data_IF_586482528467
#
_entry.id   IF_586482528467
#
_cell.length_a   1.000
_cell.length_b   1.000
_cell.length_c   1.000
_cell.angle_alpha   90.00
_cell.angle_beta   90.00
_cell.angle_gamma   90.00
#
_symmetry.space_group_name_H-M   'P 1'
#
loop_
_entity.id
_entity.type
_entity.pdbx_description
1 polymer ?
#
# COMPACT_ATOMS: atom_id res chain seq x y z
N UNK A 1 67.41 24.65 17.57
CA UNK A 1 67.99 23.67 16.19
C UNK A 1 66.48 23.19 16.17
N UNK A 2 66.86 22.97 14.43
CA UNK A 2 65.80 22.74 13.43
C UNK A 2 65.88 21.12 13.10
N UNK A 3 64.96 20.50 12.93
CA UNK A 3 64.98 19.35 12.07
C UNK A 3 63.65 19.15 11.72
N UNK A 4 62.68 19.41 10.59
CA UNK A 4 62.47 18.89 9.66
C UNK A 4 61.77 17.71 9.11
N UNK A 5 60.68 18.33 8.11
CA UNK A 5 59.58 17.62 7.39
C UNK A 5 59.95 16.22 7.10
N UNK A 6 58.79 15.27 6.80
CA UNK A 6 58.39 14.13 6.30
C UNK A 6 56.89 14.33 5.75
N UNK A 7 56.19 14.83 5.09
CA UNK A 7 55.49 14.08 3.79
C UNK A 7 55.06 13.15 3.55
N UNK A 8 53.89 12.54 3.83
CA UNK A 8 53.21 11.17 3.17
C UNK A 8 51.83 11.44 2.84
N UNK A 9 51.59 11.58 1.85
CA UNK A 9 50.31 11.64 0.97
C UNK A 9 49.84 10.27 0.61
N UNK A 10 48.26 9.97 1.26
CA UNK A 10 47.88 8.81 0.72
C UNK A 10 46.40 9.08 1.07
N UNK A 11 45.99 9.62 -0.83
CA UNK A 11 44.80 9.77 -1.06
C UNK A 11 44.10 8.20 -1.33
N UNK A 12 43.10 7.58 -0.66
CA UNK A 12 42.11 6.35 -1.01
C UNK A 12 41.19 6.86 -2.20
N UNK A 13 40.90 6.72 -3.14
CA UNK A 13 40.60 6.55 -4.33
C UNK A 13 38.93 6.28 -3.93
N UNK A 14 37.96 6.92 -3.77
CA UNK A 14 36.29 6.64 -3.53
C UNK A 14 36.37 6.35 -4.90
N UNK A 15 35.68 4.79 -5.29
CA UNK A 15 35.33 4.77 -6.46
C UNK A 15 33.21 4.65 -6.52
N UNK A 16 33.37 6.18 -7.15
CA UNK A 16 31.88 6.17 -7.05
C UNK A 16 31.09 4.76 -7.85
N UNK A 17 30.30 4.05 -6.87
CA UNK A 17 29.12 3.33 -7.60
C UNK A 17 27.85 3.94 -8.21
N UNK A 18 27.97 4.04 -9.47
CA UNK A 18 27.11 4.67 -9.90
C UNK A 18 25.73 4.20 -10.06
N UNK A 19 24.52 4.65 -9.60
CA UNK A 19 23.50 3.89 -9.36
C UNK A 19 22.59 3.24 -10.39
N UNK A 20 22.18 2.07 -10.51
CA UNK A 20 22.06 1.07 -11.74
C UNK A 20 20.84 1.73 -11.90
N UNK A 21 20.84 2.13 -13.48
CA UNK A 21 19.72 2.23 -13.94
C UNK A 21 18.49 0.97 -13.60
N UNK A 22 17.23 1.72 -13.34
CA UNK A 22 16.11 0.76 -13.12
C UNK A 22 15.45 0.60 -14.33
N UNK A 23 15.76 -0.39 -15.04
CA UNK A 23 15.22 -1.17 -16.66
C UNK A 23 13.25 -0.80 -16.13
N UNK A 24 13.25 0.09 -17.36
CA UNK A 24 11.55 0.33 -17.24
C UNK A 24 11.16 -1.04 -18.08
N UNK A 25 10.43 -1.52 -17.74
CA UNK A 25 9.66 -2.49 -18.34
C UNK A 25 8.67 -1.75 -19.14
N UNK A 26 9.05 -1.45 -20.44
CA UNK A 26 7.81 -1.10 -21.29
C UNK A 26 6.78 -2.26 -21.62
N UNK A 27 5.65 -2.18 -20.67
CA UNK A 27 4.61 -2.84 -21.02
C UNK A 27 4.16 -2.97 -22.78
N UNK A 28 4.70 -3.63 -23.35
CA UNK A 28 4.10 -3.87 -24.68
C UNK A 28 2.68 -3.30 -24.73
N UNK A 29 2.15 -2.47 -25.18
CA UNK A 29 0.37 -1.94 -25.75
C UNK A 29 0.66 -3.35 -26.55
N UNK A 30 -0.89 -4.32 -26.44
CA UNK A 30 -1.05 -5.47 -27.35
C UNK A 30 -1.73 -4.02 -28.34
N UNK A 31 -1.06 -4.35 -29.60
CA UNK A 31 -1.82 -3.88 -30.73
C UNK A 31 -3.43 -4.52 -31.10
N UNK A 32 -3.71 -3.16 -31.65
CA UNK A 32 -5.16 -3.27 -32.14
C UNK A 32 -5.42 -3.62 -33.86
N UNK A 33 -5.46 -5.20 -33.52
CA UNK A 33 -5.59 -4.96 -35.28
C UNK A 33 -6.68 -4.56 -35.57
N UNK A 34 -6.07 -3.25 -36.61
CA UNK A 34 -7.68 -2.52 -37.41
C UNK A 34 -7.68 -4.05 -38.46
N UNK A 35 -8.98 -3.82 -38.37
CA UNK A 35 -9.41 -4.64 -39.54
C UNK A 35 -9.55 -3.64 -40.39
N UNK A 36 -8.78 -3.29 -41.72
CA UNK A 36 -9.17 -2.82 -42.66
C UNK A 36 -10.44 -3.84 -43.50
N UNK A 37 -11.45 -3.46 -43.55
CA UNK A 37 -12.23 -3.83 -43.95
C UNK A 37 -11.79 -3.86 -46.20
N UNK A 38 -11.09 -4.35 -46.25
CA UNK A 38 -11.02 -4.42 -47.68
C UNK A 38 -11.97 -4.88 -48.63
N UNK A 39 -12.76 -3.24 -48.99
CA UNK A 39 -13.93 -3.29 -50.09
C UNK A 39 -13.58 -4.15 -51.02
N UNK A 40 -14.30 -5.33 -51.18
CA UNK A 40 -14.87 -6.23 -52.59
C UNK A 40 -14.93 -5.28 -53.26
N UNK A 41 -14.53 -4.73 -54.41
CA UNK A 41 -15.78 -4.20 -55.51
C UNK A 41 -15.82 -5.69 -56.51
N UNK A 42 -16.93 -6.07 -55.65
CA UNK A 42 -17.55 -7.29 -56.75
C UNK A 42 -18.15 -6.93 -58.53
N UNK A 43 -16.97 -6.67 -59.25
CA UNK A 43 -17.18 -6.93 -60.67
C UNK A 43 -18.49 -8.02 -61.18
N UNK A 44 -19.59 -7.55 -60.60
CA UNK A 44 -20.46 -8.48 -61.60
C UNK A 44 -20.54 -8.69 -63.04
N UNK A 45 -19.64 -9.28 -63.27
CA UNK A 45 -19.20 -9.35 -64.70
C UNK A 45 -20.98 -10.38 -65.44
N UNK A 46 -21.50 -9.89 -65.99
CA UNK A 46 -22.73 -10.26 -66.37
C UNK A 46 -22.74 -10.93 -67.87
N UNK A 47 -23.45 -12.37 -67.51
CA UNK A 47 -22.98 -13.63 -68.90
C UNK A 47 -23.60 -12.84 -69.88
N UNK A 48 -22.54 -12.45 -71.10
CA UNK A 48 -22.85 -12.01 -72.41
C UNK A 48 -23.59 -13.53 -72.95
N UNK A 49 -24.61 -13.31 -72.48
CA UNK A 49 -25.89 -14.05 -73.57
C UNK A 49 -25.44 -13.60 -75.44
N UNK A 50 -24.98 -14.14 -76.33
CA UNK A 50 -25.58 -14.27 -77.65
C UNK A 50 -26.66 -14.96 -77.87
N UNK A 51 -27.04 -14.01 -78.29
CA UNK A 51 -28.79 -13.81 -79.12
C UNK A 51 -27.98 -13.65 -80.60
N UNK A 52 -28.71 -14.92 -81.29
CA UNK A 52 -28.49 -14.64 -82.66
C UNK A 52 -29.69 -13.74 -83.33
N UNK A 53 -29.15 -13.12 -84.79
CA UNK A 53 -29.92 -11.93 -84.98
C UNK A 53 -31.39 -12.80 -85.78
N UNK A 54 -32.23 -11.90 -85.24
CA UNK A 54 -33.82 -12.55 -85.69
C UNK A 54 -34.59 -11.17 -86.34
N UNK A 55 -34.46 -10.93 -87.46
CA UNK A 55 -35.27 -10.49 -88.22
C UNK A 55 -35.98 -8.81 -87.94
N UNK A 56 -35.97 -7.80 -88.61
CA UNK A 56 -36.80 -6.68 -88.80
C UNK A 56 -37.64 -6.22 -87.91
N UNK A 57 -37.85 -5.59 -87.06
CA UNK A 57 -39.08 -5.13 -86.55
C UNK A 57 -39.13 -3.08 -86.31
N UNK A 58 -39.49 -2.94 -87.29
CA UNK A 58 -39.83 -1.25 -86.82
C UNK A 58 -40.73 -1.05 -85.81
N UNK A 59 -40.42 -0.19 -84.77
CA UNK A 59 -41.00 0.07 -83.94
C UNK A 59 -40.10 0.97 -82.87
N UNK A 60 -40.53 1.91 -82.77
CA UNK A 60 -40.57 3.11 -81.72
C UNK A 60 -40.19 1.97 -79.96
N UNK A 61 -38.89 2.13 -79.86
CA UNK A 61 -38.53 1.47 -78.76
C UNK A 61 -38.99 2.82 -77.49
N UNK A 62 -39.60 1.97 -76.29
CA UNK A 62 -40.20 2.75 -75.30
C UNK A 62 -38.51 3.37 -74.53
N UNK A 63 -37.57 4.03 -74.79
CA UNK A 63 -36.57 4.54 -74.12
C UNK A 63 -36.95 5.07 -72.52
N UNK A 64 -38.53 5.64 -72.36
CA UNK A 64 -38.78 5.87 -71.35
C UNK A 64 -39.04 4.95 -69.76
N UNK A 65 -38.74 3.58 -70.17
CA UNK A 65 -39.12 2.46 -68.98
C UNK A 65 -37.77 2.12 -68.43
N UNK A 66 -37.00 2.60 -69.17
CA UNK A 66 -35.11 1.60 -68.57
C UNK A 66 -34.39 2.99 -67.56
N UNK A 67 -35.55 4.64 -68.23
CA UNK A 67 -35.05 5.33 -67.34
C UNK A 67 -35.39 5.50 -65.89
N UNK A 68 -36.64 5.20 -65.66
CA UNK A 68 -37.60 4.97 -64.87
C UNK A 68 -37.20 3.78 -63.55
N UNK A 69 -36.30 2.58 -64.35
CA UNK A 69 -35.86 1.57 -63.62
C UNK A 69 -34.68 1.73 -62.65
N UNK A 70 -33.85 2.72 -63.79
CA UNK A 70 -32.54 2.88 -63.19
C UNK A 70 -32.16 4.06 -61.90
N UNK A 71 -33.51 5.27 -62.13
CA UNK A 71 -33.83 6.09 -60.57
C UNK A 71 -34.28 5.17 -59.46
N UNK A 72 -35.44 4.57 -59.61
CA UNK A 72 -35.63 3.15 -58.64
C UNK A 72 -34.68 2.34 -58.01
N UNK A 73 -33.71 2.19 -58.63
CA UNK A 73 -32.98 0.87 -58.40
C UNK A 73 -31.72 2.12 -57.69
N UNK A 74 -31.55 3.43 -58.05
CA UNK A 74 -30.43 4.56 -57.38
C UNK A 74 -31.04 5.12 -55.85
N UNK A 75 -32.39 5.50 -56.19
CA UNK A 75 -33.47 5.67 -54.90
C UNK A 75 -33.38 4.48 -53.48
N UNK A 76 -33.63 3.27 -54.17
CA UNK A 76 -33.51 1.97 -53.42
C UNK A 76 -32.38 1.78 -52.60
N UNK A 77 -30.58 2.17 -53.75
CA UNK A 77 -29.78 1.82 -53.25
C UNK A 77 -29.31 2.85 -51.76
N UNK A 78 -29.61 4.12 -52.62
CA UNK A 78 -29.71 5.08 -51.05
C UNK A 78 -30.11 5.14 -49.91
N UNK A 79 -31.39 4.52 -49.65
CA UNK A 79 -31.94 4.57 -48.78
C UNK A 79 -31.90 2.87 -48.23
N UNK A 80 -30.74 1.76 -48.98
CA UNK A 80 -30.53 1.05 -48.21
C UNK A 80 -28.92 1.18 -47.34
N UNK A 81 -28.69 1.84 -48.07
CA UNK A 81 -27.06 2.58 -47.48
C UNK A 81 -27.42 3.73 -46.42
N UNK A 82 -28.00 4.89 -46.06
CA UNK A 82 -28.33 5.48 -45.20
C UNK A 82 -28.91 4.21 -44.02
N UNK A 83 -29.60 3.12 -44.22
CA UNK A 83 -30.32 2.17 -43.17
C UNK A 83 -29.04 1.43 -43.08
N UNK A 84 -27.94 1.02 -43.43
CA UNK A 84 -27.07 0.54 -42.83
C UNK A 84 -26.29 1.52 -42.43
N UNK A 85 -26.10 2.88 -42.63
CA UNK A 85 -25.22 3.34 -41.71
C UNK A 85 -25.88 3.99 -40.79
N UNK A 86 -26.87 4.41 -40.49
CA UNK A 86 -27.58 4.62 -38.95
C UNK A 86 -27.56 3.32 -38.19
N UNK A 87 -27.62 1.86 -38.62
CA UNK A 87 -27.17 0.75 -37.89
C UNK A 87 -26.01 0.58 -37.64
N UNK A 88 -24.80 0.75 -38.87
CA UNK A 88 -23.57 0.57 -37.85
C UNK A 88 -23.47 1.75 -36.86
N UNK A 89 -23.78 3.15 -36.69
CA UNK A 89 -23.88 4.15 -36.11
C UNK A 89 -24.33 3.64 -34.57
N UNK A 90 -25.34 3.16 -34.36
CA UNK A 90 -25.97 2.68 -33.61
C UNK A 90 -25.57 1.79 -32.99
N UNK A 91 -24.60 0.74 -33.89
CA UNK A 91 -24.05 -0.36 -32.99
C UNK A 91 -22.52 -0.08 -32.51
N UNK A 92 -22.33 1.26 -33.20
CA UNK A 92 -21.09 2.06 -32.81
C UNK A 92 -21.02 2.53 -31.02
N UNK A 93 -22.41 3.63 -31.36
CA UNK A 93 -22.65 4.11 -29.82
C UNK A 93 -23.18 3.34 -29.03
N UNK A 94 -23.53 1.80 -28.81
CA UNK A 94 -24.15 0.48 -28.03
C UNK A 94 -22.80 0.13 -27.67
N UNK A 95 -21.98 -0.28 -28.32
CA UNK A 95 -20.46 -0.44 -28.06
C UNK A 95 -19.39 0.31 -27.15
N UNK A 96 -19.61 1.69 -27.81
CA UNK A 96 -19.00 2.78 -26.83
C UNK A 96 -19.48 2.90 -25.69
N UNK A 97 -20.92 2.08 -25.23
CA UNK A 97 -21.81 2.56 -23.90
C UNK A 97 -21.21 1.47 -23.16
N UNK A 98 -21.22 0.51 -23.59
CA UNK A 98 -20.98 -0.84 -22.84
C UNK A 98 -19.03 -1.19 -22.71
N UNK A 99 -18.38 -0.36 -23.20
CA UNK A 99 -17.08 -0.23 -23.23
C UNK A 99 -16.85 0.80 -21.89
N UNK A 100 -17.77 2.02 -22.14
CA UNK A 100 -17.62 2.60 -20.80
C UNK A 100 -18.31 2.23 -19.63
N UNK A 101 -19.04 1.05 -19.50
CA UNK A 101 -20.10 0.77 -18.45
C UNK A 101 -19.01 -0.31 -17.75
N UNK A 102 -18.23 -1.14 -18.69
CA UNK A 102 -17.30 -2.06 -18.41
C UNK A 102 -16.17 -1.29 -17.52
N UNK A 103 -15.92 -0.42 -18.30
CA UNK A 103 -14.44 0.55 -17.82
C UNK A 103 -14.91 1.10 -16.16
N UNK A 104 -15.94 1.92 -16.09
CA UNK A 104 -16.43 2.02 -14.69
C UNK A 104 -16.85 1.10 -13.65
N UNK A 105 -17.09 0.05 -14.00
CA UNK A 105 -16.90 -1.02 -13.17
C UNK A 105 -15.66 -1.83 -12.77
N UNK A 106 -15.38 -1.93 -13.78
CA UNK A 106 -13.50 -2.46 -13.62
C UNK A 106 -13.00 -1.01 -12.44
N UNK A 107 -13.10 -0.37 -12.61
CA UNK A 107 -12.47 1.26 -11.91
C UNK A 107 -12.44 1.11 -10.52
N UNK A 108 -14.09 1.03 -10.09
CA UNK A 108 -15.25 1.12 -9.15
C UNK A 108 -14.39 -0.52 -8.28
N UNK A 109 -14.37 -1.22 -8.91
CA UNK A 109 -14.03 -2.81 -8.32
C UNK A 109 -12.63 -2.23 -8.17
N UNK A 110 -11.55 -1.72 -8.59
CA UNK A 110 -10.06 -1.54 -8.42
C UNK A 110 -9.91 -0.71 -6.79
N UNK A 111 -11.05 0.60 -6.91
CA UNK A 111 -10.67 1.01 -5.80
C UNK A 111 -11.63 0.28 -4.28
N UNK A 112 -12.82 -0.92 -4.64
CA UNK A 112 -13.13 -1.28 -3.55
C UNK A 112 -12.62 -2.00 -2.92
N UNK A 113 -11.25 -3.01 -4.18
CA UNK A 113 -10.32 -3.78 -3.36
C UNK A 113 -9.17 -2.75 -2.60
N UNK A 114 -8.76 -1.97 -3.44
CA UNK A 114 -7.60 -0.81 -2.61
C UNK A 114 -8.29 -0.12 -1.35
N UNK A 115 -9.01 0.10 -0.91
CA UNK A 115 -9.85 0.02 0.21
C UNK A 115 -9.99 -1.02 1.37
N UNK A 116 -10.06 -1.57 1.05
CA UNK A 116 -10.38 -3.10 1.67
C UNK A 116 -9.04 -3.78 2.17
N UNK A 117 -8.25 -3.73 1.44
CA UNK A 117 -6.53 -3.93 1.62
C UNK A 117 -6.08 -2.83 2.62
N UNK A 118 -6.11 -1.96 2.20
CA UNK A 118 -5.79 -0.40 3.27
C UNK A 118 -6.37 -0.58 4.55
N UNK A 119 -7.58 -0.92 4.60
CA UNK A 119 -8.05 -1.90 5.76
C UNK A 119 -7.77 -2.76 6.69
N UNK A 120 -7.01 -3.51 5.74
CA UNK A 120 -6.95 -4.95 6.24
C UNK A 120 -5.65 -4.71 6.62
N UNK A 121 -4.81 -3.74 6.24
CA UNK A 121 -3.45 -3.74 6.45
C UNK A 121 -3.40 -2.71 8.00
N UNK A 122 -4.33 -1.68 8.19
CA UNK A 122 -4.20 -0.56 9.24
C UNK A 122 -4.41 -1.59 10.43
N UNK A 123 -5.25 -2.65 10.02
CA UNK A 123 -5.93 -3.22 11.12
C UNK A 123 -4.98 -4.35 11.51
N UNK A 124 -3.97 -4.87 10.45
CA UNK A 124 -2.81 -5.82 10.78
C UNK A 124 -2.15 -4.86 11.57
N UNK A 125 -1.76 -3.89 11.22
CA UNK A 125 -0.71 -2.77 12.02
C UNK A 125 -1.08 -2.43 13.55
N UNK A 126 -2.60 -2.06 13.45
CA UNK A 126 -2.97 -1.80 15.18
C UNK A 126 -2.95 -2.97 16.08
N UNK A 127 -3.12 -4.23 15.30
CA UNK A 127 -3.12 -5.51 16.11
C UNK A 127 -1.37 -6.13 16.33
N UNK A 128 -0.71 -5.44 15.87
CA UNK A 128 0.89 -5.82 15.62
C UNK A 128 1.60 -5.44 17.16
N UNK A 129 2.49 -6.06 17.35
CA UNK A 129 3.34 -5.91 18.67
C UNK A 129 4.88 -5.63 18.39
N UNK A 130 5.36 -4.39 19.13
CA UNK A 130 6.77 -4.23 19.08
C UNK A 130 7.79 -4.11 19.91
N UNK A 131 9.14 -4.47 20.05
CA UNK A 131 9.65 -4.06 21.13
C UNK A 131 9.79 -2.67 21.46
N UNK A 132 9.75 -2.29 23.03
CA UNK A 132 9.99 -0.83 22.84
C UNK A 132 11.15 -0.46 22.96
N UNK A 133 12.20 -0.64 22.76
CA UNK A 133 13.37 0.14 21.76
C UNK A 133 13.99 -1.40 21.24
N UNK A 134 13.75 -0.35 20.06
CA UNK A 134 14.27 -0.92 18.67
C UNK A 134 15.90 -1.92 18.55
N UNK A 135 16.60 -2.35 18.43
CA UNK A 135 17.37 -3.45 18.43
C UNK A 135 18.19 -3.32 19.68
N UNK A 136 17.60 -3.46 21.38
CA UNK A 136 17.77 -3.71 22.09
C UNK A 136 17.75 -5.05 22.69
N UNK A 137 18.37 -5.29 23.70
CA UNK A 137 18.11 -6.64 24.12
C UNK A 137 17.75 -6.71 25.81
N UNK A 138 17.19 -7.54 26.37
CA UNK A 138 16.95 -7.81 27.69
C UNK A 138 18.71 -7.77 28.87
N UNK A 139 18.97 -6.36 29.48
CA UNK A 139 20.16 -6.72 30.47
C UNK A 139 19.96 -7.04 32.04
N UNK A 140 18.68 -7.01 32.54
CA UNK A 140 18.21 -7.45 33.91
C UNK A 140 16.52 -8.69 33.58
N UNK A 141 16.86 -9.68 34.11
CA UNK A 141 15.90 -10.17 34.20
C UNK A 141 14.58 -10.22 34.58
N UNK A 142 13.37 -10.36 34.21
CA UNK A 142 12.48 -10.59 35.10
C UNK A 142 12.47 -11.32 36.54
N UNK A 143 11.96 -10.80 38.00
CA UNK A 143 12.16 -11.40 39.13
C UNK A 143 13.66 -12.13 39.56
N UNK A 144 14.77 -11.14 39.08
CA UNK A 144 15.92 -11.38 39.50
C UNK A 144 15.86 -10.63 40.69
N UNK A 145 16.64 -11.46 41.93
CA UNK A 145 16.68 -10.97 42.80
C UNK A 145 17.73 -9.89 43.16
N UNK A 146 17.63 -9.03 44.17
CA UNK A 146 18.60 -8.00 45.01
C UNK A 146 17.98 -7.27 45.76
N UNK A 147 19.07 -6.63 46.28
CA UNK A 147 18.47 -5.26 47.76
C UNK A 147 18.42 -4.22 47.01
N UNK A 148 18.73 -3.73 45.81
CA UNK A 148 18.21 -2.67 44.70
C UNK A 148 16.68 -2.77 44.67
N UNK A 149 15.73 -3.52 44.93
CA UNK A 149 14.46 -3.66 43.81
C UNK A 149 13.56 -3.82 45.48
N UNK A 150 12.42 -2.30 46.23
CA UNK A 150 11.68 -2.66 46.86
C UNK A 150 10.82 -3.58 47.20
N UNK A 151 10.33 -4.29 46.84
CA UNK A 151 9.85 -6.02 46.37
C UNK A 151 10.85 -7.05 46.90
N UNK A 152 12.25 -6.54 46.91
CA UNK A 152 13.32 -8.10 46.79
C UNK A 152 13.52 -8.37 45.45
N UNK A 153 12.87 -8.41 44.41
CA UNK A 153 13.14 -8.84 42.82
C UNK A 153 12.10 -7.95 41.79
N UNK A 154 12.58 -7.88 40.93
CA UNK A 154 12.49 -7.25 39.89
C UNK A 154 10.93 -7.11 39.51
N UNK A 155 10.36 -6.10 39.07
CA UNK A 155 8.52 -6.56 39.26
C UNK A 155 8.98 -6.43 37.33
N UNK A 156 9.67 -6.24 37.11
CA UNK A 156 9.93 -6.27 35.41
C UNK A 156 11.23 -6.64 34.60
N UNK A 157 11.48 -5.99 33.36
CA UNK A 157 12.70 -6.52 32.77
C UNK A 157 13.44 -5.44 32.53
N UNK A 158 14.86 -4.67 32.40
CA UNK A 158 15.38 -3.89 31.55
C UNK A 158 15.98 -4.25 30.49
N UNK A 159 15.62 -2.91 29.46
CA UNK A 159 16.29 -3.27 28.27
C UNK A 159 17.23 -2.30 28.32
N UNK A 160 18.34 -2.59 27.62
CA UNK A 160 19.68 -1.47 27.78
C UNK A 160 19.28 -0.61 26.83
N UNK A 161 19.49 0.69 27.36
CA UNK A 161 19.10 1.94 26.66
C UNK A 161 20.24 2.92 27.23
N UNK A 162 20.57 4.10 26.23
CA UNK A 162 21.41 4.99 26.64
C UNK A 162 20.22 6.17 27.02
N UNK A 163 20.41 7.08 27.74
CA UNK A 163 19.63 8.12 28.00
C UNK A 163 19.32 9.04 26.86
N UNK A 164 18.04 9.02 26.79
CA UNK A 164 17.75 9.57 25.51
C UNK A 164 17.15 9.06 24.57
N UNK A 165 17.47 7.73 24.54
CA UNK A 165 17.26 6.20 23.09
C UNK A 165 15.57 6.76 23.21
N UNK A 166 15.08 6.69 22.11
CA UNK A 166 13.62 6.41 21.90
C UNK A 166 12.70 5.34 22.49
N UNK A 167 11.37 5.37 22.89
CA UNK A 167 10.57 4.21 23.60
C UNK A 167 9.27 4.24 22.68
N UNK A 168 9.07 3.40 22.46
CA UNK A 168 7.96 2.78 22.24
C UNK A 168 6.90 2.12 22.54
N UNK A 169 5.55 2.33 22.50
CA UNK A 169 4.51 1.80 22.77
C UNK A 169 4.73 0.14 22.29
N UNK A 170 4.56 -0.75 22.96
CA UNK A 170 4.38 -2.11 22.07
C UNK A 170 3.70 -2.58 21.33
N UNK A 171 2.38 -2.01 21.78
CA UNK A 171 0.94 -2.05 20.92
C UNK A 171 0.14 -1.10 21.20
N UNK A 172 -1.06 -1.40 20.58
CA UNK A 172 -1.83 -0.32 20.62
C UNK A 172 -2.55 -0.03 21.85
N UNK A 173 -2.74 0.59 22.57
CA UNK A 173 -3.64 1.01 23.68
C UNK A 173 -4.12 2.38 23.98
N UNK A 174 -4.54 2.90 25.60
CA UNK A 174 -4.80 3.96 26.10
C UNK A 174 -3.81 4.18 27.22
N UNK A 175 -3.26 5.80 26.90
CA UNK A 175 -2.09 5.75 28.18
C UNK A 175 -3.41 6.26 29.55
N UNK A 176 -2.65 5.71 30.76
CA UNK A 176 -3.34 5.59 32.20
C UNK A 176 -2.85 6.32 33.01
N UNK A 177 -1.54 6.29 32.54
CA UNK A 177 -0.52 6.89 33.76
C UNK A 177 0.09 7.41 32.81
N UNK A 178 0.72 8.96 33.22
CA UNK A 178 1.99 9.54 32.93
C UNK A 178 2.18 11.07 33.53
N UNK A 179 3.64 10.41 33.89
CA UNK A 179 4.04 11.28 35.07
C UNK A 179 5.22 10.43 36.00
N UNK A 180 5.39 11.51 37.57
CA UNK A 180 6.34 10.79 38.01
C UNK A 180 5.25 9.63 39.13
N UNK A 181 6.41 8.63 38.82
CA UNK A 181 5.96 7.05 39.89
C UNK A 181 6.78 6.69 40.79
N UNK A 182 7.44 7.51 41.69
CA UNK A 182 7.76 7.39 42.50
C UNK A 182 9.65 6.62 42.29
N UNK A 183 9.30 5.55 42.94
CA UNK A 183 10.58 4.80 42.07
C UNK A 183 11.18 4.43 40.85
N UNK A 184 10.38 4.16 40.05
CA UNK A 184 10.10 4.32 38.69
C UNK A 184 10.26 5.54 38.22
N UNK A 185 10.80 6.32 38.54
CA UNK A 185 10.54 8.13 37.82
C UNK A 185 9.99 8.61 37.20
N UNK A 186 10.03 9.16 36.00
CA UNK A 186 8.96 9.49 35.10
C UNK A 186 8.68 7.82 34.48
N UNK A 187 7.87 7.66 34.39
CA UNK A 187 6.55 6.47 34.19
C UNK A 187 5.38 6.69 33.17
N UNK A 188 5.22 5.92 32.65
CA UNK A 188 4.04 5.91 31.43
C UNK A 188 3.34 4.48 31.94
N UNK A 189 2.24 4.29 31.81
CA UNK A 189 1.42 3.36 31.81
C UNK A 189 0.40 3.16 30.59
N UNK A 190 0.04 2.41 30.00
CA UNK A 190 -0.73 2.04 28.86
C UNK A 190 -1.55 0.41 29.27
N UNK A 191 -3.09 0.96 29.33
CA UNK A 191 -3.65 -0.08 28.87
C UNK A 191 -3.70 -0.46 27.75
N UNK A 192 -3.63 -1.84 27.22
CA UNK A 192 -3.41 -2.40 26.01
C UNK A 192 -5.38 -2.74 25.28
N UNK A 193 -5.28 -3.02 23.97
CA UNK A 193 -6.05 -3.30 23.63
C UNK A 193 -6.46 -5.29 24.22
N UNK A 194 -5.38 -5.63 24.94
CA UNK A 194 -5.97 -7.07 25.13
C UNK A 194 -6.60 -7.41 26.46
N UNK A 195 -6.42 -6.14 26.84
CA UNK A 195 -6.45 -5.95 28.45
C UNK A 195 -5.56 -6.06 29.41
N UNK A 196 -4.43 -6.07 29.27
CA UNK A 196 -3.43 -6.48 30.18
C UNK A 196 -2.55 -4.37 30.06
N UNK A 197 -1.73 -4.27 30.16
CA UNK A 197 -1.19 -3.16 30.97
C UNK A 197 0.07 -3.15 30.69
N UNK A 198 0.58 -1.90 30.02
CA UNK A 198 2.54 -2.14 29.99
C UNK A 198 2.84 -0.75 30.89
N UNK A 199 3.94 -1.33 31.83
CA UNK A 199 4.80 0.26 32.04
C UNK A 199 5.83 0.83 31.39
N UNK A 200 6.40 1.63 31.60
CA UNK A 200 8.02 2.26 31.33
C UNK A 200 8.20 2.99 32.07
N UNK A 201 9.48 2.43 32.84
CA UNK A 201 10.00 3.53 33.72
C UNK A 201 11.39 4.25 33.18
N UNK A 202 11.54 4.43 34.15
CA UNK A 202 12.91 5.66 34.10
C UNK A 202 13.21 6.81 33.62
N UNK A 203 12.33 7.05 32.53
CA UNK A 203 12.18 8.12 31.22
C UNK A 203 12.77 8.80 31.31
N UNK A 204 13.44 9.75 30.75
CA UNK A 204 14.40 11.26 30.77
C UNK A 204 13.31 11.98 30.27
N UNK A 205 12.55 12.16 29.59
CA UNK A 205 11.19 13.00 29.02
C UNK A 205 9.99 11.74 28.68
N UNK A 206 9.00 12.26 28.95
CA UNK A 206 7.34 11.91 29.24
C UNK A 206 6.48 12.82 27.36
N UNK A 207 6.19 12.01 26.60
CA UNK A 207 5.96 12.39 25.02
C UNK A 207 4.57 12.43 24.70
N UNK A 208 3.59 11.75 25.51
CA UNK A 208 2.53 11.38 25.71
C UNK A 208 1.61 11.91 26.78
N UNK A 209 0.18 12.02 27.26
CA UNK A 209 -0.85 12.30 28.07
C UNK A 209 -1.66 11.26 28.53
N UNK A 210 -2.34 10.94 30.01
CA UNK A 210 -3.22 10.65 30.37
C UNK A 210 -4.32 11.06 29.11
N UNK A 211 -4.99 9.41 28.44
CA UNK A 211 -6.35 9.37 27.63
C UNK A 211 -5.48 9.19 26.22
N UNK A 212 -4.39 9.55 26.27
CA UNK A 212 -4.11 9.63 24.90
C UNK A 212 -4.06 8.21 24.35
N UNK A 213 -4.69 7.67 23.34
CA UNK A 213 -4.82 6.65 21.97
C UNK A 213 -3.29 6.46 21.55
N UNK A 214 -2.23 5.10 22.03
CA UNK A 214 -1.23 5.06 20.96
C UNK A 214 -1.38 4.22 20.10
N UNK A 215 -0.55 3.74 19.25
CA UNK A 215 -0.43 2.63 18.37
C UNK A 215 0.96 2.21 18.32
N UNK A 216 1.06 0.78 17.72
CA UNK A 216 2.23 0.57 18.04
C UNK A 216 3.82 0.66 17.07
N UNK A 217 4.84 0.84 18.10
CA UNK A 217 5.90 1.47 17.19
C UNK A 217 5.83 2.92 17.45
N UNK A 218 4.40 3.81 18.18
CA UNK A 218 4.60 5.07 18.07
C UNK A 218 5.73 5.63 19.55
N UNK A 219 6.44 6.81 19.28
CA UNK A 219 7.57 6.88 20.45
C UNK A 219 6.68 7.56 21.35
N UNK A 220 6.43 7.08 22.82
CA UNK A 220 5.81 7.82 23.73
C UNK A 220 6.64 8.99 24.85
N UNK A 221 8.16 8.44 24.85
CA UNK A 221 8.68 8.87 25.43
C UNK A 221 10.84 8.74 25.23
N UNK A 222 11.43 9.33 26.26
CA UNK A 222 13.18 8.96 25.88
C UNK A 222 13.13 7.95 27.08
N UNK A 223 13.87 7.50 27.10
CA UNK A 223 14.96 6.20 28.50
C UNK A 223 15.75 7.43 29.01
N UNK A 224 15.93 7.28 30.29
CA UNK A 224 16.51 7.78 30.97
C UNK A 224 17.28 6.85 32.60
N UNK A 225 17.19 7.78 33.49
CA UNK A 225 17.62 7.39 34.73
C UNK A 225 17.13 8.14 35.92
N UNK A 226 15.66 8.41 36.04
CA UNK A 226 15.41 8.62 36.46
C UNK A 226 14.28 7.80 37.35
N UNK A 227 14.06 8.59 39.04
CA UNK A 227 13.81 7.57 40.10
C UNK A 227 14.85 6.40 40.82
N UNK A 228 14.63 5.14 40.87
CA UNK A 228 15.50 4.47 41.57
C UNK A 228 16.08 3.52 41.17
N UNK A 229 17.62 3.88 40.35
CA UNK A 229 18.13 3.40 38.79
C UNK A 229 19.98 3.22 39.61
N UNK A 230 20.28 2.47 38.83
CA UNK A 230 21.86 2.60 38.98
C UNK A 230 22.54 3.04 37.37
N UNK A 231 22.28 3.61 37.03
CA UNK A 231 22.58 4.12 35.65
C UNK A 231 21.23 3.86 34.06
N UNK A 232 21.28 4.53 33.17
CA UNK A 232 20.61 4.48 31.95
C UNK A 232 20.50 3.64 31.73
N UNK A 233 18.75 2.91 31.45
CA UNK A 233 18.55 2.21 30.76
C UNK A 233 16.69 1.90 31.03
N UNK A 234 16.09 1.20 29.95
CA UNK A 234 14.07 1.53 30.05
C UNK A 234 13.89 0.24 31.31
N UNK A 235 13.01 0.54 32.20
CA UNK A 235 12.53 -0.80 33.30
C UNK A 235 11.27 -0.87 32.33
N UNK A 236 10.74 -1.73 32.04
CA UNK A 236 9.77 -2.85 31.08
C UNK A 236 9.18 -3.76 32.00
N UNK A 237 7.43 -3.53 31.89
CA UNK A 237 6.53 -4.33 32.70
C UNK A 237 5.36 -4.69 32.03
N UNK A 238 4.76 -5.83 32.19
CA UNK A 238 3.66 -6.53 31.77
C UNK A 238 3.21 -6.62 32.99
N UNK A 239 1.31 -6.41 32.97
CA UNK A 239 0.51 -6.45 34.40
C UNK A 239 -0.56 -6.81 33.41
N UNK A 240 -1.85 -7.39 35.05
CA UNK A 240 -2.70 -7.47 34.53
C UNK A 240 -3.75 -6.34 34.94
N UNK A 241 -3.39 -5.36 35.89
CA UNK A 241 -3.65 -4.50 36.20
C UNK A 241 -2.78 -3.61 36.24
N UNK A 242 -3.39 -2.14 36.16
CA UNK A 242 -2.40 -0.73 36.62
C UNK A 242 -1.62 -0.41 37.46
N UNK A 243 -2.18 -1.46 38.87
CA UNK A 243 -2.05 -1.59 40.08
C UNK A 243 -0.09 -2.36 40.24
N UNK A 244 0.80 -1.71 41.39
CA UNK A 244 1.77 -2.39 41.83
C UNK A 244 1.70 -3.89 41.82
N UNK A 245 2.22 -4.76 41.76
CA UNK A 245 3.31 -5.91 41.87
C UNK A 245 1.78 -6.87 41.20
N UNK A 246 0.84 -6.07 40.27
CA UNK A 246 0.06 -6.78 39.09
C UNK A 246 1.00 -7.75 38.22
N UNK A 247 2.19 -7.80 38.57
CA UNK A 247 3.41 -8.22 37.05
C UNK A 247 3.16 -9.50 36.67
N UNK A 248 3.43 -9.73 35.13
CA UNK A 248 3.96 -10.70 34.82
C UNK A 248 4.99 -10.76 33.98
N UNK A 249 5.76 -12.09 33.50
CA UNK A 249 6.66 -11.81 32.93
C UNK A 249 6.54 -11.46 31.41
N UNK A 250 7.25 -10.17 31.29
CA UNK A 250 7.46 -8.93 30.25
C UNK A 250 8.13 -9.68 29.26
N UNK A 251 8.69 -10.71 29.18
CA UNK A 251 9.26 -11.60 27.98
C UNK A 251 8.26 -12.58 27.31
N UNK A 252 7.48 -13.47 28.06
CA UNK A 252 6.78 -14.39 28.21
C UNK A 252 5.52 -13.47 27.03
N UNK A 253 5.08 -12.46 27.77
CA UNK A 253 4.21 -11.62 27.38
C UNK A 253 4.81 -10.74 25.83
N UNK A 254 5.70 -10.06 25.38
CA UNK A 254 6.31 -9.69 24.15
C UNK A 254 6.55 -10.94 23.33
N UNK A 255 6.70 -12.05 23.75
CA UNK A 255 6.60 -13.39 22.90
C UNK A 255 5.88 -14.07 22.37
N UNK A 256 4.87 -14.07 23.45
CA UNK A 256 3.30 -14.25 23.30
C UNK A 256 2.59 -13.66 22.06
N UNK A 257 2.92 -12.45 21.49
CA UNK A 257 2.73 -11.12 20.59
C UNK A 257 3.61 -11.26 19.89
N UNK A 258 4.41 -12.06 19.42
CA UNK A 258 5.25 -12.54 18.55
C UNK A 258 6.38 -11.83 17.80
N UNK A 259 6.81 -10.69 19.23
CA UNK A 259 7.91 -9.77 19.69
C UNK A 259 9.25 -11.01 20.29
N UNK A 260 10.24 -10.97 19.20
CA UNK A 260 11.62 -11.27 20.06
C UNK A 260 12.84 -10.34 21.06
N UNK A 261 12.60 -10.57 21.85
CA UNK A 261 13.70 -9.84 22.65
C UNK A 261 14.47 -10.80 23.21
#
# INVERSE_FOLDING_TARGET
MAFTCATGKNRPTGKHRRPGRFERTTARAAGVAALTATGVVGTLAAPALAAEPAAEQTGLIPVISVENSIADQIDAQAIAQERAAAEAAAAKKAAQEAAREKAAAKAKAEREAKERAAREAERKRLLSYVSPIAGSYVSTGYKSGGAVWSSGSHTGVDFHAASGTSVHAVGSGTVVEAGWGGAYGNNIVIKMNDGTYTQYGHLSSIGVSVGQTVTPGQQIGLSGATGNVTGPHLHFEARTTPEYGSDIDPVAYLRGHGVNV
#
